data_IF_225121399971
#
_entry.id   IF_225121399971
#
_cell.length_a   1.000
_cell.length_b   1.000
_cell.length_c   1.000
_cell.angle_alpha   90.00
_cell.angle_beta   90.00
_cell.angle_gamma   90.00
#
_symmetry.space_group_name_H-M   'P 1'
#
loop_
_entity.id
_entity.type
_entity.pdbx_description
1 polymer ?
#
# COMPACT_ATOMS: atom_id res chain seq x y z
N UNK A 1 13.25 -1.20 4.01
CA UNK A 1 11.44 -0.84 3.89
C UNK A 1 11.60 0.41 3.85
N UNK A 2 10.39 1.23 2.97
CA UNK A 2 10.34 2.37 2.66
C UNK A 2 8.83 2.88 2.45
N UNK A 3 8.63 3.91 3.70
CA UNK A 3 7.34 4.25 3.58
C UNK A 3 6.90 5.55 2.95
N UNK A 4 5.56 5.50 2.10
CA UNK A 4 5.97 6.84 1.17
C UNK A 4 4.47 7.38 1.36
N UNK A 5 4.16 8.52 1.26
CA UNK A 5 2.87 9.13 1.28
C UNK A 5 2.08 9.37 0.40
N UNK A 6 0.74 8.62 -0.22
CA UNK A 6 -0.09 9.15 -0.65
C UNK A 6 -1.03 9.52 -0.69
N UNK A 7 -0.88 10.99 -1.41
CA UNK A 7 -2.59 12.05 -1.10
C UNK A 7 -3.81 11.75 -1.95
N UNK A 8 -4.60 11.59 -1.27
CA UNK A 8 -6.06 10.84 -1.69
C UNK A 8 -6.88 12.43 -2.69
N UNK A 9 -7.75 12.18 -3.46
CA UNK A 9 -8.24 13.61 -4.16
C UNK A 9 -9.05 14.40 -2.89
N UNK A 10 -9.30 13.84 -1.95
CA UNK A 10 -9.82 15.26 -0.82
C UNK A 10 -8.76 15.13 0.03
N UNK A 11 -7.85 15.28 -0.33
CA UNK A 11 -6.58 15.39 0.67
C UNK A 11 -6.43 14.51 1.91
N UNK A 12 -6.44 13.12 2.44
CA UNK A 12 -6.46 12.51 2.89
C UNK A 12 -4.74 11.81 2.85
N UNK A 13 -4.37 11.73 3.52
CA UNK A 13 -2.94 10.88 3.45
C UNK A 13 -3.07 9.59 3.54
N UNK A 14 -2.74 8.94 2.85
CA UNK A 14 -2.12 7.44 3.04
C UNK A 14 -0.32 6.57 3.34
N UNK A 15 -0.61 5.64 3.78
CA UNK A 15 0.61 5.42 4.15
C UNK A 15 0.86 4.34 3.20
N UNK A 16 2.06 4.01 2.54
CA UNK A 16 2.56 3.05 1.63
C UNK A 16 3.51 2.47 1.67
N UNK A 17 4.00 1.34 2.41
CA UNK A 17 5.26 0.71 2.44
C UNK A 17 5.58 -0.15 1.31
N UNK A 18 7.06 0.15 0.84
CA UNK A 18 7.75 -0.39 0.26
C UNK A 18 8.58 -1.60 0.92
N UNK A 19 8.40 -2.63 1.10
CA UNK A 19 9.14 -3.66 2.13
C UNK A 19 10.27 -4.01 1.66
N UNK A 20 10.63 -4.15 0.19
CA UNK A 20 12.15 -4.26 0.16
C UNK A 20 12.84 -3.14 -1.21
N UNK A 21 14.07 -3.28 -1.69
CA UNK A 21 14.57 -2.57 -2.26
C UNK A 21 15.37 -3.18 -3.73
N UNK A 22 14.59 -4.23 -3.92
CA UNK A 22 15.22 -5.01 -5.02
C UNK A 22 14.94 -4.28 -6.41
N UNK A 23 16.03 -4.42 -7.45
CA UNK A 23 15.72 -3.94 -8.37
C UNK A 23 15.29 -4.87 -9.53
N UNK A 24 15.89 -6.13 -9.64
CA UNK A 24 15.83 -7.40 -10.20
C UNK A 24 14.53 -8.02 -9.69
N UNK A 25 13.28 -8.20 -10.00
CA UNK A 25 11.97 -9.02 -9.16
C UNK A 25 11.28 -9.75 -10.17
N UNK A 26 11.25 -10.77 -10.19
CA UNK A 26 10.11 -11.76 -10.51
C UNK A 26 8.69 -11.33 -10.83
N UNK A 27 8.38 -10.37 -10.29
CA UNK A 27 6.96 -9.70 -10.40
C UNK A 27 6.66 -8.48 -8.94
N UNK A 28 5.61 -7.93 -9.04
CA UNK A 28 5.78 -7.38 -7.28
C UNK A 28 4.02 -7.71 -7.17
N UNK A 29 4.16 -7.91 -5.26
CA UNK A 29 2.98 -8.37 -4.87
C UNK A 29 2.51 -7.03 -4.17
N UNK A 30 1.31 -7.13 -4.64
CA UNK A 30 0.44 -5.58 -3.93
C UNK A 30 -0.31 -6.50 -2.89
N UNK A 31 -0.36 -5.89 -1.53
CA UNK A 31 -1.13 -6.65 -0.54
C UNK A 31 -2.27 -5.23 -0.06
N UNK A 32 -3.26 -5.53 -0.13
CA UNK A 32 -4.52 -4.22 0.49
C UNK A 32 -4.95 -5.42 1.37
N UNK A 33 -5.00 -4.85 2.59
CA UNK A 33 -5.06 -5.04 4.55
C UNK A 33 -6.88 -5.03 4.00
N UNK A 34 -7.57 -6.36 4.93
CA UNK A 34 -8.98 -6.16 4.74
C UNK A 34 -9.41 -4.76 6.12
N UNK A 35 -10.37 -4.92 6.22
CA UNK A 35 -11.16 -3.56 7.11
C UNK A 35 -10.64 -4.51 8.72
N UNK A 36 -10.22 -3.27 9.22
CA UNK A 36 -9.52 -2.87 11.00
C UNK A 36 -8.50 -3.81 11.00
N UNK A 37 -7.49 -4.21 9.56
CA UNK A 37 -6.00 -4.65 9.41
C UNK A 37 -5.52 -3.59 8.97
N UNK A 38 -4.32 -3.69 9.26
CA UNK A 38 -3.27 -2.84 8.67
C UNK A 38 -2.00 -3.46 8.55
N UNK A 39 -1.27 -2.86 7.33
CA UNK A 39 -0.16 -3.37 6.79
C UNK A 39 0.80 -4.83 7.79
N UNK A 40 0.92 -3.80 8.71
CA UNK A 40 2.14 -4.88 9.75
C UNK A 40 1.54 -6.29 10.08
N UNK A 41 0.60 -6.53 9.82
CA UNK A 41 0.01 -7.61 9.74
C UNK A 41 0.46 -9.15 8.83
N UNK A 42 1.19 -8.71 7.96
CA UNK A 42 1.33 -9.41 6.68
C UNK A 42 2.60 -9.76 6.06
N UNK A 43 3.46 -9.05 7.37
CA UNK A 43 5.31 -9.12 7.74
C UNK A 43 5.11 -10.79 6.93
N UNK A 44 4.74 -11.68 7.26
CA UNK A 44 5.16 -12.71 6.83
C UNK A 44 5.31 -13.31 5.46
N UNK A 45 3.78 -12.81 5.27
CA UNK A 45 3.38 -13.18 3.75
C UNK A 45 4.57 -12.35 2.85
N UNK A 46 4.99 -10.89 3.11
CA UNK A 46 5.92 -9.78 2.55
C UNK A 46 7.08 -10.52 2.13
N UNK A 47 7.46 -11.52 3.52
CA UNK A 47 8.85 -12.45 3.75
C UNK A 47 8.93 -13.36 2.86
N UNK A 48 8.04 -14.43 2.70
CA UNK A 48 8.06 -15.18 1.57
C UNK A 48 7.98 -15.23 0.37
N UNK A 49 7.23 -13.99 0.00
CA UNK A 49 7.24 -13.19 -1.55
C UNK A 49 8.78 -12.90 -1.85
N UNK A 50 9.73 -12.09 -0.38
CA UNK A 50 10.46 -11.75 -0.78
C UNK A 50 12.03 -12.15 -1.20
N UNK A 51 11.34 -13.42 -0.40
CA UNK A 51 12.89 -14.51 -0.08
C UNK A 51 12.73 -15.18 -1.34
N UNK A 52 11.25 -15.15 -2.25
CA UNK A 52 11.41 -15.75 -3.23
C UNK A 52 11.72 -14.96 -4.69
N UNK A 53 12.02 -13.74 -4.60
CA UNK A 53 12.08 -12.85 -5.44
C UNK A 53 11.30 -11.47 -6.03
N UNK A 54 10.32 -11.02 -5.11
CA UNK A 54 9.30 -10.40 -5.83
C UNK A 54 9.63 -9.02 -4.93
N UNK A 55 9.15 -8.09 -5.26
CA UNK A 55 9.12 -7.17 -4.73
C UNK A 55 7.59 -6.68 -4.16
N UNK A 56 7.53 -6.53 -2.88
CA UNK A 56 6.26 -6.02 -1.89
C UNK A 56 5.70 -5.12 -1.74
N UNK A 57 4.93 -4.89 -1.93
CA UNK A 57 4.20 -3.18 -1.78
C UNK A 57 2.79 -3.62 -0.66
N UNK A 58 2.44 -2.76 0.21
CA UNK A 58 1.16 -2.71 0.59
C UNK A 58 0.89 -1.30 1.12
N UNK A 59 -0.57 -0.94 1.15
CA UNK A 59 -0.67 0.21 1.75
C UNK A 59 -2.04 -0.08 3.24
N UNK A 60 -1.77 0.90 3.81
CA UNK A 60 -3.03 1.17 4.72
C UNK A 60 -4.46 1.81 4.15
N UNK A 61 -5.48 1.57 3.77
CA UNK A 61 -6.38 2.06 3.36
C UNK A 61 -6.74 3.31 4.76
N UNK A 62 -7.82 3.89 4.03
CA UNK A 62 -8.03 5.16 4.86
C UNK A 62 -8.82 5.19 6.05
N UNK A 63 -8.54 5.52 6.66
CA UNK A 63 -9.00 5.42 8.44
C UNK A 63 -8.44 3.98 9.20
N UNK A 64 -7.30 3.35 8.99
CA UNK A 64 -6.77 2.24 8.83
C UNK A 64 -5.39 2.28 9.46
N UNK A 65 -4.64 2.00 10.11
CA UNK A 65 -3.49 2.00 10.55
C UNK A 65 -2.92 3.00 10.51
N UNK A 66 -1.80 3.47 9.82
CA UNK A 66 -0.82 4.75 9.63
C UNK A 66 -1.67 5.55 8.58
N UNK A 67 -2.92 5.31 8.02
CA UNK A 67 -3.42 6.20 6.84
C UNK A 67 -4.12 7.32 7.54
N UNK A 68 -4.60 8.43 7.61
CA UNK A 68 -5.36 9.44 7.47
C UNK A 68 -6.85 8.96 7.30
N UNK A 69 -7.50 9.69 7.93
CA UNK A 69 -8.96 9.64 7.69
C UNK A 69 -10.06 9.17 8.92
N UNK A 70 -11.31 9.27 8.68
CA UNK A 70 -12.38 8.75 10.05
C UNK A 70 -12.21 7.28 10.73
N UNK A 71 -11.61 6.66 11.45
CA UNK A 71 -11.18 5.78 11.98
C UNK A 71 -12.32 4.42 11.18
N UNK A 72 -11.93 3.48 10.76
CA UNK A 72 -12.63 2.23 10.34
C UNK A 72 -13.92 3.01 9.21
N UNK A 73 -13.99 3.59 8.46
CA UNK A 73 -14.62 4.39 8.06
C UNK A 73 -14.01 4.78 6.66
N UNK A 74 -14.94 4.22 5.22
CA UNK A 74 -15.01 4.69 3.93
C UNK A 74 -15.89 5.07 3.25
N UNK A 75 -15.90 6.84 2.87
CA UNK A 75 -17.23 7.37 2.38
C UNK A 75 -17.97 6.08 1.75
N UNK A 76 -17.18 5.53 0.68
CA UNK A 76 -18.15 5.13 -0.66
C UNK A 76 -16.95 4.06 -1.01
N UNK A 77 -17.30 3.25 -1.92
CA UNK A 77 -16.75 1.94 -2.80
C UNK A 77 -15.59 3.25 -3.95
N UNK A 78 -16.23 4.32 -4.37
CA UNK A 78 -15.71 4.88 -5.35
C UNK A 78 -14.50 5.95 -4.86
N UNK A 79 -14.28 6.36 -3.51
CA UNK A 79 -13.39 6.35 -2.99
C UNK A 79 -12.36 5.82 -2.57
N UNK A 80 -12.57 4.75 -2.41
CA UNK A 80 -11.37 3.60 -1.99
C UNK A 80 -10.89 2.69 -2.82
N UNK A 81 -11.97 2.76 -4.58
CA UNK A 81 -11.24 2.60 -5.29
C UNK A 81 -10.48 3.92 -6.05
N UNK A 82 -10.81 4.73 -6.16
CA UNK A 82 -9.86 6.33 -6.47
C UNK A 82 -8.51 6.04 -5.56
N UNK A 83 -8.56 5.99 -4.38
CA UNK A 83 -7.70 5.70 -3.11
C UNK A 83 -6.42 4.80 -3.80
N UNK A 84 -6.62 3.61 -4.24
CA UNK A 84 -6.12 2.40 -4.81
C UNK A 84 -5.38 2.76 -6.32
N UNK A 85 -6.48 3.48 -6.85
CA UNK A 85 -5.85 3.85 -8.13
C UNK A 85 -4.89 4.79 -8.29
N UNK A 86 -4.70 5.79 -6.97
CA UNK A 86 -3.65 6.58 -6.92
C UNK A 86 -2.76 6.11 -6.33
N UNK A 87 -2.86 5.01 -5.04
CA UNK A 87 -1.24 4.68 -4.87
C UNK A 87 -0.48 3.12 -5.77
N UNK A 88 -1.77 2.88 -6.89
CA UNK A 88 -1.15 2.22 -7.86
C UNK A 88 -0.19 3.12 -8.84
N UNK A 89 -0.84 4.26 -9.12
CA UNK A 89 0.01 5.20 -10.04
C UNK A 89 1.18 5.71 -9.58
N UNK A 90 1.55 5.98 -8.06
CA UNK A 90 2.46 6.51 -7.61
C UNK A 90 3.35 5.53 -7.11
N UNK A 91 3.36 3.91 -6.90
CA UNK A 91 4.11 2.92 -7.45
C UNK A 91 4.39 3.05 -8.68
N UNK A 92 3.98 2.81 -9.98
CA UNK A 92 4.49 2.93 -10.95
C UNK A 92 5.45 3.91 -11.54
N UNK A 93 5.43 4.59 -10.62
CA UNK A 93 6.31 5.86 -11.16
C UNK A 93 7.41 5.60 -10.44
N UNK A 94 7.36 5.42 -9.38
CA UNK A 94 8.82 4.86 -8.49
C UNK A 94 9.09 3.68 -8.80
N UNK A 95 8.44 2.93 -9.24
CA UNK A 95 9.36 1.01 -10.44
C UNK A 95 9.60 1.46 -11.59
N UNK A 96 9.61 2.53 -12.18
CA UNK A 96 10.23 2.96 -13.39
C UNK A 96 11.77 2.98 -13.16
N UNK A 97 12.59 2.90 -13.57
CA UNK A 97 13.77 3.17 -13.63
C UNK A 97 14.42 3.46 -14.37
#
# INVERSE_FOLDING_TARGET
>A
MHLYKVQTKDHITLSVQKWNNTKISKGTLFIIHGLGEHQGRYSHLAKFYIDNGFQVYSYDQRGHGKSEGKRGHSPSLDHSLDDLERVLKTIDRKSVV
#
